data_IF_037011077615
#
_entry.id   IF_037011077615
#
_cell.length_a   1.000
_cell.length_b   1.000
_cell.length_c   1.000
_cell.angle_alpha   90.00
_cell.angle_beta   90.00
_cell.angle_gamma   90.00
#
_symmetry.space_group_name_H-M   'P 1'
#
loop_
_entity.id
_entity.type
_entity.pdbx_description
1 polymer ?
#
# COMPACT_ATOMS: atom_id res chain seq x y z
N UNK A 1 13.38 -1.07 5.82
CA UNK A 1 12.34 0.27 6.33
C UNK A 1 10.90 -0.39 6.80
N UNK A 2 11.03 -0.03 7.74
CA UNK A 2 9.95 0.41 8.64
C UNK A 2 8.20 0.67 8.20
N UNK A 3 7.23 0.29 8.11
CA UNK A 3 6.31 0.60 7.84
C UNK A 3 4.98 0.89 9.14
N UNK A 4 5.10 2.14 9.95
CA UNK A 4 4.18 2.23 10.82
C UNK A 4 2.39 1.26 11.18
N UNK A 5 1.51 0.82 11.49
CA UNK A 5 1.12 -0.02 11.56
C UNK A 5 -0.50 0.58 10.78
N UNK A 6 -0.59 1.73 10.81
CA UNK A 6 -1.41 2.07 9.71
C UNK A 6 -0.72 1.94 8.44
N UNK A 7 -0.02 2.08 8.08
CA UNK A 7 0.90 1.93 6.80
C UNK A 7 1.21 0.89 6.42
N UNK A 8 1.00 -0.43 7.18
CA UNK A 8 1.24 -1.46 6.86
C UNK A 8 -0.45 -1.90 6.18
N UNK A 9 -1.95 -1.80 6.92
CA UNK A 9 -2.63 -1.88 6.43
C UNK A 9 -3.34 -1.09 5.31
N UNK A 10 -2.67 0.20 4.92
CA UNK A 10 -3.16 0.58 3.32
C UNK A 10 -1.77 -0.36 2.82
N UNK A 11 -0.70 -0.55 2.75
CA UNK A 11 -0.10 -1.36 2.03
C UNK A 11 -0.86 -2.83 1.61
N UNK A 12 -1.16 -3.24 2.46
CA UNK A 12 -1.82 -4.76 2.26
C UNK A 12 -2.99 -4.31 1.33
N UNK A 13 -3.83 -3.53 1.30
CA UNK A 13 -4.92 -2.60 0.57
C UNK A 13 -4.89 -2.99 -0.50
N UNK A 14 -3.08 -1.85 -0.78
CA UNK A 14 -2.76 -1.75 -1.95
C UNK A 14 -2.50 -2.83 -2.43
N UNK A 15 -1.72 -4.12 -2.13
CA UNK A 15 -1.43 -5.05 -2.75
C UNK A 15 -2.63 -5.82 -3.27
N UNK A 16 -3.77 -5.77 -2.65
CA UNK A 16 -5.10 -6.46 -3.21
C UNK A 16 -5.38 -5.62 -3.98
N UNK A 17 -4.85 -4.82 -4.51
CA UNK A 17 -5.70 -4.10 -5.78
C UNK A 17 -6.51 -3.41 -5.97
N UNK A 18 -6.83 -2.59 -4.18
CA UNK A 18 -7.85 -1.63 -3.65
C UNK A 18 -7.40 -0.35 -4.29
N UNK A 19 -8.42 0.45 -4.80
CA UNK A 19 -7.97 2.05 -4.71
C UNK A 19 -8.37 2.83 -3.46
N UNK A 20 -8.01 4.46 -3.98
CA UNK A 20 -7.54 5.00 -2.70
C UNK A 20 -8.70 4.83 -2.04
N UNK A 21 -10.37 5.24 -2.43
CA UNK A 21 -11.70 5.62 -2.22
C UNK A 21 -11.70 4.47 -1.45
N UNK A 22 -11.50 3.10 -1.65
CA UNK A 22 -11.86 1.67 -1.02
C UNK A 22 -10.82 1.60 0.43
N UNK A 23 -10.13 2.48 0.12
CA UNK A 23 -8.74 2.04 1.43
C UNK A 23 -9.64 3.49 2.76
N UNK A 24 -10.21 4.64 2.27
CA UNK A 24 -10.39 5.40 2.63
C UNK A 24 -11.35 5.29 3.61
N UNK A 25 -12.72 4.19 2.86
CA UNK A 25 -13.87 4.13 3.55
C UNK A 25 -13.39 2.55 4.34
N UNK A 26 -12.45 1.73 4.44
CA UNK A 26 -11.92 0.91 4.70
C UNK A 26 -11.43 1.37 6.15
N UNK A 27 -10.90 2.46 6.34
CA UNK A 27 -9.71 2.70 7.18
C UNK A 27 -10.58 3.97 7.79
N UNK A 28 -11.98 4.58 7.26
CA UNK A 28 -11.71 5.48 7.77
C UNK A 28 -11.30 6.96 7.96
N UNK A 29 -10.21 6.94 7.48
CA UNK A 29 -9.73 8.16 7.29
C UNK A 29 -9.88 9.01 6.06
N UNK A 30 -9.33 10.26 5.74
CA UNK A 30 -9.54 11.15 4.84
C UNK A 30 -8.90 11.08 3.73
N UNK A 31 -9.04 11.62 2.49
CA UNK A 31 -8.47 11.59 0.94
C UNK A 31 -6.99 11.86 1.17
N UNK A 32 -6.64 12.85 1.61
CA UNK A 32 -5.43 13.14 2.38
C UNK A 32 -4.50 12.52 2.64
N UNK A 33 -5.07 11.72 3.97
CA UNK A 33 -4.32 10.98 4.79
C UNK A 33 -3.86 9.47 4.22
N UNK A 34 -4.81 9.54 3.38
CA UNK A 34 -4.59 8.16 2.28
C UNK A 34 -3.55 8.50 1.10
N UNK A 35 -3.43 10.12 0.53
CA UNK A 35 -2.39 9.88 -0.21
C UNK A 35 -0.86 10.43 0.91
N UNK A 36 -0.76 10.53 1.64
CA UNK A 36 0.13 11.10 2.65
C UNK A 36 0.42 9.05 2.70
N UNK A 37 -0.49 8.33 3.41
CA UNK A 37 0.52 6.94 3.46
C UNK A 37 0.69 6.46 2.63
N UNK A 38 0.27 6.41 1.01
CA UNK A 38 0.22 5.78 -0.48
C UNK A 38 1.70 6.44 -0.32
N UNK A 39 2.12 7.77 -0.65
CA UNK A 39 3.45 8.44 -0.93
C UNK A 39 4.65 8.09 0.37
N UNK A 40 3.90 7.89 1.29
CA UNK A 40 5.15 6.98 2.24
C UNK A 40 5.45 5.83 2.10
N UNK A 41 4.46 4.91 1.60
CA UNK A 41 4.89 3.93 1.50
C UNK A 41 5.35 3.81 -0.02
N UNK A 42 5.03 4.45 -0.98
CA UNK A 42 5.95 3.99 -2.02
C UNK A 42 7.53 4.26 -2.19
N UNK A 43 8.06 5.25 -0.95
CA UNK A 43 8.88 6.37 -1.01
C UNK A 43 9.74 4.88 -0.26
N UNK A 44 9.06 4.20 0.94
CA UNK A 44 10.07 3.00 1.86
C UNK A 44 10.29 2.17 1.14
N UNK A 45 9.46 1.65 0.10
CA UNK A 45 9.20 0.46 -0.25
C UNK A 45 10.16 0.91 -1.90
N UNK A 46 10.42 2.12 -2.34
CA UNK A 46 11.04 2.35 -3.42
C UNK A 46 10.54 1.63 -4.45
N UNK A 47 9.14 1.54 -4.46
CA UNK A 47 8.06 1.73 -5.76
C UNK A 47 7.45 2.64 -6.43
N UNK A 48 6.64 2.95 -7.67
CA UNK A 48 6.78 4.29 -7.87
C UNK A 48 5.18 3.73 -8.63
N UNK A 49 4.61 2.29 -8.50
CA UNK A 49 3.15 2.39 -9.17
C UNK A 49 2.59 1.45 -8.19
N UNK A 50 1.15 1.41 -8.03
CA UNK A 50 0.35 0.39 -7.76
C UNK A 50 0.72 -1.26 -7.96
N UNK A 51 1.39 -1.06 -9.30
CA UNK A 51 1.26 -2.35 -9.83
C UNK A 51 3.06 -2.79 -9.71
N UNK A 52 3.89 -1.94 -9.33
CA UNK A 52 5.07 -2.43 -8.27
C UNK A 52 4.82 -3.30 -7.12
N UNK A 53 3.88 -2.47 -6.37
CA UNK A 53 4.25 -2.69 -5.38
C UNK A 53 3.88 -4.58 -5.11
N UNK A 54 2.51 -4.48 -5.73
CA UNK A 54 1.88 -5.79 -6.08
C UNK A 54 3.35 -6.40 -5.96
N UNK A 55 3.88 -6.54 -6.75
CA UNK A 55 5.29 -7.38 -7.64
C UNK A 55 5.86 -7.10 -6.53
N UNK A 56 6.30 -6.35 -5.66
CA UNK A 56 7.22 -6.62 -4.71
C UNK A 56 6.68 -7.42 -3.73
N UNK A 57 5.40 -7.42 -3.64
CA UNK A 57 4.46 -8.40 -2.41
C UNK A 57 4.83 -9.76 -2.36
N UNK A 58 4.28 -10.07 -4.19
CA UNK A 58 4.40 -11.25 -4.52
C UNK A 58 5.72 -12.18 -4.29
N UNK A 59 7.11 -11.13 -5.01
CA UNK A 59 8.22 -11.42 -4.85
C UNK A 59 8.78 -11.94 -3.18
N UNK A 60 8.80 -10.96 -2.32
CA UNK A 60 8.96 -11.42 -1.24
C UNK A 60 7.97 -12.53 -0.51
N UNK A 61 6.96 -12.75 -0.98
CA UNK A 61 6.25 -13.91 0.30
C UNK A 61 6.95 -15.42 -0.55
N UNK A 62 7.25 -15.12 -1.86
CA UNK A 62 7.66 -16.05 -2.46
C UNK A 62 6.51 -17.22 -3.15
N UNK A 63 5.10 -16.39 -3.31
CA UNK A 63 4.19 -16.73 -3.90
C UNK A 63 4.40 -17.29 -5.33
N UNK A 64 4.26 -17.95 -5.81
CA UNK A 64 4.35 -18.46 -7.23
C UNK A 64 2.85 -18.49 -8.52
N UNK A 65 2.83 -17.36 -8.59
CA UNK A 65 1.43 -17.21 -9.42
C UNK A 65 0.46 -18.26 -9.39
#
# INVERSE_FOLDING_TARGET
>A
CLLSPREIEVFFLLAKGRNRAYIREELVIGDETVKSHVKSIYRKTDVHSQQELIDLLERESGVEG
#
